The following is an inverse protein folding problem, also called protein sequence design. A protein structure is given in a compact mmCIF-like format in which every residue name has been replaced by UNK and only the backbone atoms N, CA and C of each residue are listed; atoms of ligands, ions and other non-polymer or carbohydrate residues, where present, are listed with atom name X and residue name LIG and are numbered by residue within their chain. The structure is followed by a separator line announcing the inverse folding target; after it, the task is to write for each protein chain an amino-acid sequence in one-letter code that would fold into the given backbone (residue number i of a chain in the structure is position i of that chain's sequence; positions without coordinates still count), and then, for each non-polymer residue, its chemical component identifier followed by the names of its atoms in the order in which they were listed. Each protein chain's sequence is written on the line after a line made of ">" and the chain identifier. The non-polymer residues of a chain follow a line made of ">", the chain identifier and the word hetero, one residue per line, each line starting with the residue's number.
data_IF_244934703671
#
_entry.id   IF_244934703671
#
_cell.length_a   1.000
_cell.length_b   1.000
_cell.length_c   1.000
_cell.angle_alpha   90.00
_cell.angle_beta   90.00
_cell.angle_gamma   90.00
#
_symmetry.space_group_name_H-M   'P 1'
#
loop_
_entity.id
_entity.type
_entity.pdbx_description
1 polymer ?
#
# COMPACT_ATOMS: atom_id res chain seq x y z
N UNK A 1 13.90 8.99 1.91
CA UNK A 1 12.46 9.15 1.95
C UNK A 1 12.60 9.01 0.66
N UNK A 2 10.71 9.34 0.60
CA UNK A 2 10.22 8.62 -0.92
C UNK A 2 10.91 9.67 -1.89
N UNK A 3 10.29 9.62 -3.22
CA UNK A 3 10.75 10.60 -3.87
C UNK A 3 9.95 9.96 -5.58
N UNK A 4 9.39 10.98 -6.46
CA UNK A 4 8.75 10.74 -7.68
C UNK A 4 9.78 11.40 -8.78
N UNK A 5 9.50 10.16 -9.93
CA UNK A 5 9.46 9.96 -11.06
C UNK A 5 8.01 10.28 -12.17
N UNK A 6 8.58 10.48 -13.55
CA UNK A 6 7.54 10.26 -14.33
C UNK A 6 7.61 9.92 -15.77
N UNK A 7 6.96 8.96 -16.11
CA UNK A 7 7.10 7.95 -17.72
C UNK A 7 5.99 8.27 -18.51
N UNK A 8 5.71 9.25 -19.17
CA UNK A 8 4.65 9.83 -19.88
C UNK A 8 3.48 10.41 -19.11
N UNK A 9 2.51 9.88 -19.21
CA UNK A 9 1.55 10.34 -17.88
C UNK A 9 1.39 9.91 -16.75
N UNK A 10 2.36 8.45 -16.38
CA UNK A 10 2.62 8.26 -15.34
C UNK A 10 3.35 8.57 -15.04
N UNK A 11 2.88 8.98 -12.86
CA UNK A 11 3.83 9.10 -11.91
C UNK A 11 4.15 7.97 -11.56
N UNK A 12 5.79 7.49 -11.13
CA UNK A 12 6.65 6.70 -10.41
C UNK A 12 6.51 7.18 -8.75
N UNK A 13 5.88 6.85 -7.45
CA UNK A 13 6.33 6.92 -6.70
C UNK A 13 7.37 5.82 -6.40
N UNK A 14 8.43 6.29 -5.72
CA UNK A 14 9.42 5.28 -5.07
C UNK A 14 9.66 5.47 -3.68
N UNK A 15 9.30 4.75 -2.99
CA UNK A 15 8.87 4.44 -1.59
C UNK A 15 10.09 4.81 -0.87
N UNK A 16 11.24 4.48 -1.58
CA UNK A 16 12.67 4.36 -0.71
C UNK A 16 13.26 5.70 -0.97
N UNK A 17 14.77 5.65 -0.57
CA UNK A 17 15.60 6.85 -1.17
C UNK A 17 16.00 6.49 -2.02
N UNK A 18 15.90 7.72 -3.03
CA UNK A 18 17.12 7.44 -4.39
C UNK A 18 18.47 7.23 -4.37
N UNK A 19 18.43 6.02 -4.90
CA UNK A 19 20.07 5.55 -5.35
C UNK A 19 20.20 4.15 -4.42
N UNK A 20 19.53 4.25 -2.98
CA UNK A 20 19.73 3.53 -1.88
C UNK A 20 18.79 1.75 -2.69
N UNK A 21 19.28 0.80 -2.45
CA UNK A 21 18.41 -0.52 -2.54
C UNK A 21 18.77 -1.33 -0.98
N UNK A 22 18.95 -1.10 -0.14
CA UNK A 22 19.20 -1.72 1.01
C UNK A 22 18.21 -1.02 2.17
N UNK A 23 16.95 -0.06 1.84
CA UNK A 23 16.35 0.43 3.04
C UNK A 23 14.97 -0.51 2.61
N UNK A 24 14.26 -0.43 3.93
CA UNK A 24 13.19 -1.49 4.24
C UNK A 24 12.14 -0.70 4.15
N UNK A 25 11.88 1.06 3.52
CA UNK A 25 10.67 1.89 3.53
C UNK A 25 10.18 1.82 4.64
N UNK A 26 10.15 2.12 5.71
CA UNK A 26 9.25 2.21 6.82
C UNK A 26 8.12 2.80 6.58
N UNK A 27 7.39 3.23 7.57
CA UNK A 27 6.83 4.68 7.42
C UNK A 27 6.61 5.29 8.67
N UNK A 28 7.98 5.51 8.61
CA UNK A 28 8.17 6.69 10.24
C UNK A 28 7.59 7.86 9.57
N UNK A 29 6.87 8.43 10.70
CA UNK A 29 6.09 9.82 11.20
C UNK A 29 6.66 10.63 9.59
N UNK A 30 7.86 10.83 9.33
CA UNK A 30 8.32 11.86 8.40
C UNK A 30 8.46 11.07 6.70
N UNK A 31 8.57 10.18 7.15
CA UNK A 31 8.03 9.14 5.31
C UNK A 31 6.51 9.30 4.92
N UNK A 32 5.76 9.51 6.17
CA UNK A 32 4.24 9.80 5.52
C UNK A 32 4.15 10.51 5.27
N UNK A 33 4.58 11.91 6.31
CA UNK A 33 4.40 13.42 5.52
C UNK A 33 5.45 13.85 4.22
N UNK A 34 6.66 12.99 3.97
CA UNK A 34 7.11 13.02 2.68
C UNK A 34 5.96 12.80 1.94
N UNK A 35 5.50 11.35 1.52
CA UNK A 35 4.25 10.61 1.04
C UNK A 35 3.48 11.33 0.67
N UNK A 36 2.31 12.20 1.56
CA UNK A 36 1.26 13.12 1.18
C UNK A 36 2.23 14.35 0.67
N UNK A 37 3.14 14.86 0.81
CA UNK A 37 3.22 15.79 -0.20
C UNK A 37 3.59 15.51 -1.42
N UNK A 38 4.57 14.22 -1.84
CA UNK A 38 4.75 13.93 -3.30
C UNK A 38 3.06 13.58 -3.94
N UNK A 39 1.99 12.90 -2.70
CA UNK A 39 1.05 12.53 -3.68
C UNK A 39 0.12 13.66 -3.92
N UNK A 40 -0.06 15.18 -2.96
CA UNK A 40 -0.30 16.61 -3.13
C UNK A 40 0.40 17.22 -4.54
N UNK A 41 1.62 16.71 -4.74
CA UNK A 41 1.97 17.48 -6.04
C UNK A 41 1.27 16.92 -7.25
N UNK A 42 0.87 15.09 -7.22
CA UNK A 42 0.41 14.21 -8.25
C UNK A 42 -0.70 14.82 -8.92
N UNK A 43 -1.34 14.97 -7.57
CA UNK A 43 -3.09 15.49 -7.36
C UNK A 43 -3.09 17.18 -8.13
N UNK A 44 -2.18 17.61 -8.13
CA UNK A 44 -2.21 19.05 -8.65
C UNK A 44 -1.76 18.82 -9.99
N UNK A 45 -1.08 18.05 -10.69
CA UNK A 45 -0.75 17.90 -12.11
C UNK A 45 -2.37 17.79 -12.54
N UNK A 46 -1.97 18.72 -14.13
CA UNK A 46 -3.40 18.91 -14.54
C UNK A 46 -3.45 18.03 -15.73
N UNK A 47 -4.67 17.71 -16.81
CA UNK A 47 -4.27 16.52 -18.01
C UNK A 47 -4.31 15.00 -17.48
N UNK A 48 -4.47 14.35 -18.13
CA UNK A 48 -4.40 12.67 -18.26
C UNK A 48 -3.10 12.54 -17.46
N UNK A 49 -3.46 11.35 -16.33
CA UNK A 49 -2.38 10.64 -15.44
C UNK A 49 -2.54 8.99 -14.49
N UNK A 50 -2.09 9.30 -13.95
CA UNK A 50 -1.99 7.81 -13.32
C UNK A 50 -0.96 7.58 -12.38
N UNK A 51 -0.66 7.02 -10.98
CA UNK A 51 0.22 6.71 -10.14
C UNK A 51 0.76 5.18 -10.34
N UNK A 52 1.70 4.86 -10.14
CA UNK A 52 2.72 3.52 -10.16
C UNK A 52 3.21 3.71 -8.85
N UNK A 53 3.10 3.26 -7.79
CA UNK A 53 4.02 2.90 -6.56
C UNK A 53 5.25 1.80 -6.38
N UNK A 54 6.43 2.13 -6.45
CA UNK A 54 7.40 1.24 -6.12
C UNK A 54 8.28 1.26 -5.14
N UNK A 55 9.56 0.37 -5.26
CA UNK A 55 10.64 0.99 -4.69
C UNK A 55 12.01 -0.12 -5.09
N UNK A 56 13.23 -0.11 -4.89
CA UNK A 56 14.03 -0.49 -5.19
C UNK A 56 14.76 -1.33 -4.13
N UNK A 57 15.46 -2.38 -4.46
CA UNK A 57 15.80 -3.26 -4.14
C UNK A 57 14.90 -4.32 -3.35
N UNK A 58 15.10 -4.39 -1.53
CA UNK A 58 14.46 -5.85 -1.05
C UNK A 58 13.30 -5.94 -0.87
N UNK A 59 12.75 -4.70 -0.43
CA UNK A 59 11.48 -4.41 0.06
C UNK A 59 10.76 -2.99 -1.00
N UNK A 60 9.78 -3.52 -1.39
CA UNK A 60 8.48 -2.77 -1.40
C UNK A 60 8.67 -1.78 -0.35
N UNK A 61 7.72 -2.25 0.74
CA UNK A 61 7.88 -1.54 1.96
C UNK A 61 7.89 -2.45 3.13
N UNK A 62 8.65 -2.26 4.72
CA UNK A 62 8.58 -3.37 5.66
C UNK A 62 7.59 -2.82 6.72
N UNK A 63 6.31 -1.91 5.61
CA UNK A 63 5.72 -1.71 6.67
C UNK A 63 5.80 -0.26 7.94
N UNK A 64 5.36 -0.37 8.80
CA UNK A 64 5.32 0.30 10.40
C UNK A 64 6.65 0.19 10.62
N UNK A 65 7.14 1.03 10.83
CA UNK A 65 8.51 1.61 11.78
C UNK A 65 8.24 1.13 13.19
N UNK A 66 8.62 0.35 13.43
CA UNK A 66 8.98 -0.77 14.94
C UNK A 66 9.65 -0.06 15.61
N UNK A 67 10.95 0.54 14.98
CA UNK A 67 11.73 0.88 15.76
C UNK A 67 11.42 2.28 16.24
N UNK A 68 10.84 2.92 15.13
CA UNK A 68 9.91 4.67 16.27
C UNK A 68 8.93 3.74 16.89
N UNK A 69 8.09 3.08 16.87
CA UNK A 69 6.95 2.45 17.74
C UNK A 69 7.38 2.40 19.55
N UNK A 70 8.62 1.23 19.35
CA UNK A 70 9.05 1.13 20.40
C UNK A 70 9.59 2.00 21.16
N UNK A 71 10.05 3.21 20.76
CA UNK A 71 10.57 4.73 21.33
C UNK A 71 9.29 5.36 21.68
N UNK A 72 8.39 5.13 21.49
CA UNK A 72 6.60 5.78 21.62
C UNK A 72 5.58 5.59 21.58
N UNK A 73 5.39 4.23 22.51
CA UNK A 73 4.32 3.65 22.55
C UNK A 73 3.08 4.16 22.97
N UNK A 74 3.20 5.64 23.41
CA UNK A 74 2.30 6.58 24.01
C UNK A 74 1.67 7.22 22.97
N UNK A 75 2.42 7.41 21.59
CA UNK A 75 1.90 7.69 21.07
C UNK A 75 1.19 6.51 19.28
N UNK A 76 0.94 5.29 19.65
CA UNK A 76 1.24 4.89 19.21
C UNK A 76 -0.07 4.81 18.27
N UNK A 77 -1.26 4.89 19.01
CA UNK A 77 -2.96 5.17 18.31
C UNK A 77 -2.65 6.44 17.12
N UNK A 78 -2.15 7.67 17.72
CA UNK A 78 -2.12 8.74 16.85
C UNK A 78 -1.09 8.27 15.45
N UNK A 79 0.28 7.73 15.49
CA UNK A 79 0.62 7.08 14.62
C UNK A 79 -0.25 6.37 13.78
N UNK A 80 -0.94 5.34 14.10
CA UNK A 80 -1.53 4.51 13.28
C UNK A 80 -2.81 4.88 12.77
N UNK A 81 -3.43 6.08 13.08
CA UNK A 81 -4.47 6.72 12.51
C UNK A 81 -3.88 8.04 11.03
N UNK A 82 -2.62 8.09 11.67
CA UNK A 82 -1.59 9.11 10.90
C UNK A 82 -1.21 7.89 9.20
N UNK A 83 -1.14 6.61 9.40
CA UNK A 83 -0.99 5.34 8.92
C UNK A 83 -2.02 5.16 7.36
N UNK A 84 -3.34 4.99 8.16
CA UNK A 84 -4.61 5.46 7.88
C UNK A 84 -4.78 6.36 7.16
N UNK A 85 -4.36 7.72 6.97
CA UNK A 85 -4.62 8.15 5.98
C UNK A 85 -3.71 8.06 4.41
N UNK A 86 -2.98 7.41 4.70
CA UNK A 86 -2.29 7.25 3.59
C UNK A 86 -2.88 6.23 2.83
N UNK A 87 -3.77 5.20 3.48
CA UNK A 87 -4.31 4.02 2.81
C UNK A 87 -5.55 4.80 2.26
N UNK A 88 -6.59 5.59 3.21
CA UNK A 88 -6.93 6.65 2.52
C UNK A 88 -7.41 7.38 1.37
N UNK A 89 -5.82 7.94 1.29
CA UNK A 89 -5.95 8.52 0.20
C UNK A 89 -5.48 8.02 -1.30
N UNK A 90 -4.78 6.53 -1.45
CA UNK A 90 -5.00 5.52 -2.32
C UNK A 90 -6.02 5.06 -2.90
N UNK A 91 -7.12 4.78 -1.82
CA UNK A 91 -8.41 4.14 -1.67
C UNK A 91 -9.42 5.08 -2.80
N UNK A 92 -8.97 6.87 -2.85
CA UNK A 92 -9.63 7.48 -3.10
C UNK A 92 -9.06 8.41 -3.98
N UNK A 93 -8.00 7.96 -4.38
CA UNK A 93 -7.39 9.09 -5.21
C UNK A 93 -7.77 9.25 -6.89
N UNK A 94 -8.04 10.33 -7.00
CA UNK A 94 -8.34 10.75 -8.01
C UNK A 94 -7.40 10.36 -9.69
N UNK A 95 -7.21 9.39 -8.95
CA UNK A 95 -6.16 8.17 -10.76
C UNK A 95 -6.08 7.46 -10.87
N UNK A 96 -5.94 6.10 -11.38
CA UNK A 96 -5.77 4.83 -12.03
C UNK A 96 -4.20 4.77 -10.65
N UNK A 97 -4.42 4.10 -9.86
CA UNK A 97 -3.06 3.61 -8.62
C UNK A 97 -2.93 2.01 -9.43
N UNK A 98 -1.55 1.73 -9.50
CA UNK A 98 -0.62 0.46 -9.11
C UNK A 98 0.29 0.24 -8.44
N UNK A 99 -0.37 -0.94 -7.74
CA UNK A 99 1.38 -1.30 -7.18
C UNK A 99 2.41 -1.61 -8.26
N UNK A 100 4.18 -1.73 -8.21
CA UNK A 100 4.73 -2.55 -8.61
C UNK A 100 4.94 -2.93 -7.20
N UNK A 101 4.87 -4.12 -7.00
CA UNK A 101 5.44 -5.12 -6.19
C UNK A 101 7.01 -5.58 -6.28
N UNK A 102 8.01 -5.45 -6.46
CA UNK A 102 9.00 -5.73 -6.79
C UNK A 102 10.00 -6.59 -5.58
N UNK A 103 9.61 -6.31 -4.17
CA UNK A 103 10.24 -7.07 -3.32
C UNK A 103 9.34 -7.47 -2.47
N UNK A 104 9.64 -7.41 -1.03
CA UNK A 104 8.91 -7.75 -0.05
C UNK A 104 7.43 -6.42 0.21
N UNK A 105 6.31 -7.12 0.25
CA UNK A 105 5.25 -6.50 1.06
C UNK A 105 4.69 -6.73 2.31
N UNK A 106 5.13 -6.31 3.33
CA UNK A 106 5.09 -7.14 4.95
C UNK A 106 4.21 -5.70 5.65
N UNK A 107 3.18 -6.63 6.23
CA UNK A 107 2.21 -5.56 7.41
C UNK A 107 1.89 -4.79 6.97
N UNK A 108 1.49 -3.27 7.15
CA UNK A 108 1.05 -1.90 6.19
C UNK A 108 1.38 -2.33 5.05
N UNK A 109 3.03 -2.56 4.47
CA UNK A 109 3.49 -2.15 3.53
C UNK A 109 2.43 -3.00 2.63
N UNK A 110 1.72 -4.42 3.13
CA UNK A 110 1.08 -5.17 2.18
C UNK A 110 -0.41 -4.90 2.28
N UNK A 111 -0.35 -3.43 3.04
CA UNK A 111 -2.05 -3.07 2.85
C UNK A 111 -1.91 -2.03 1.99
N UNK A 112 -0.66 -1.16 1.98
CA UNK A 112 -0.51 -0.19 1.30
C UNK A 112 -0.71 -0.72 -0.30
N UNK A 113 -0.41 -1.77 -0.58
CA UNK A 113 -0.29 -2.53 -1.89
C UNK A 113 -2.26 -2.69 -2.06
N UNK A 114 -2.10 -3.07 -1.14
CA UNK A 114 -3.25 -3.81 -1.46
C UNK A 114 -4.95 -2.26 -1.50
N UNK A 115 -4.18 -1.53 -0.55
CA UNK A 115 -4.91 -0.23 -1.06
C UNK A 115 -5.30 0.49 -2.35
N UNK A 116 -4.71 0.00 -3.68
CA UNK A 116 -4.59 0.41 -4.53
C UNK A 116 -4.93 -0.31 -5.50
N UNK A 117 -5.72 0.50 -7.11
CA UNK A 117 -6.46 -0.20 -7.83
C UNK A 117 -6.15 -1.89 -7.93
N UNK A 118 -4.78 -1.87 -8.63
CA UNK A 118 -4.00 -2.47 -8.90
C UNK A 118 -2.37 -3.58 -8.34
N UNK A 119 -2.28 -4.19 -8.78
CA UNK A 119 -0.98 -4.67 -7.83
C UNK A 119 -0.22 -6.12 -8.99
N UNK A 120 0.87 -5.47 -9.71
CA UNK A 120 1.68 -6.46 -10.39
C UNK A 120 2.71 -6.81 -9.43
N UNK A 121 2.99 -7.97 -8.90
CA UNK A 121 4.50 -8.48 -7.88
C UNK A 121 5.14 -9.17 -8.75
N UNK A 122 6.14 -9.08 -8.16
CA UNK A 122 7.67 -9.76 -9.13
C UNK A 122 7.35 -11.68 -8.60
N UNK A 123 7.79 -12.08 -9.16
CA UNK A 123 7.38 -13.90 -9.66
C UNK A 123 8.26 -14.49 -9.00
N UNK A 124 9.44 -14.51 -9.29
CA UNK A 124 10.79 -14.88 -8.78
C UNK A 124 11.36 -15.02 -7.22
N UNK A 125 11.06 -13.98 -7.06
CA UNK A 125 10.99 -13.55 -5.40
C UNK A 125 10.52 -12.79 -4.77
N UNK A 126 10.75 -12.29 -2.85
CA UNK A 126 9.68 -11.33 -2.43
C UNK A 126 8.69 -11.97 -1.77
N UNK A 127 7.62 -11.60 -0.76
CA UNK A 127 6.89 -12.15 -0.63
C UNK A 127 5.47 -11.00 -0.42
N UNK A 128 4.08 -11.15 -0.65
CA UNK A 128 3.35 -10.22 0.31
C UNK A 128 2.98 -11.62 1.72
N UNK A 129 2.59 -10.68 2.90
CA UNK A 129 2.46 -11.26 3.82
C UNK A 129 1.83 -10.21 4.90
N UNK A 130 1.24 -10.90 5.85
CA UNK A 130 0.69 -10.09 6.87
C UNK A 130 1.01 -10.45 8.08
N UNK A 131 2.03 -10.54 8.54
CA UNK A 131 2.65 -11.21 10.15
C UNK A 131 2.07 -10.92 11.68
N UNK A 132 1.21 -10.15 11.49
CA UNK A 132 0.88 -9.37 12.86
C UNK A 132 0.16 -10.51 13.64
N UNK A 133 -0.16 -11.66 13.41
CA UNK A 133 -0.51 -12.94 14.27
C UNK A 133 0.67 -13.48 14.86
N UNK A 134 1.91 -13.21 14.17
CA UNK A 134 3.12 -13.76 14.59
C UNK A 134 3.72 -12.59 15.58
N UNK A 135 3.54 -11.90 15.53
CA UNK A 135 3.99 -10.23 16.26
C UNK A 135 3.26 -10.11 17.33
N UNK A 136 2.01 -10.21 17.66
CA UNK A 136 1.21 -10.81 18.62
C UNK A 136 0.74 -9.11 18.40
N UNK A 137 0.73 -8.62 17.35
CA UNK A 137 -0.26 -7.18 17.17
C UNK A 137 -1.42 -7.38 16.02
N UNK A 138 -2.86 -6.48 17.04
CA UNK A 138 -3.85 -6.69 16.41
C UNK A 138 -3.69 -6.11 15.23
N UNK A 139 -4.90 -6.08 14.46
CA UNK A 139 -4.79 -5.26 13.14
C UNK A 139 -5.88 -4.11 13.61
N UNK A 140 -5.83 -3.03 13.56
CA UNK A 140 -7.27 -1.44 13.86
C UNK A 140 -8.43 -2.11 13.09
N UNK A 141 -9.44 -1.44 13.38
CA UNK A 141 -10.49 -1.65 12.68
C UNK A 141 -10.69 -1.37 11.45
N UNK A 142 -10.28 -0.53 11.03
CA UNK A 142 -9.61 0.24 9.29
C UNK A 142 -9.13 -0.96 8.69
N UNK A 143 -7.63 -1.36 9.02
CA UNK A 143 -6.79 -2.44 8.73
C UNK A 143 -7.54 -3.41 8.52
N UNK A 144 -8.55 -4.29 9.40
CA UNK A 144 -9.06 -5.15 9.34
C UNK A 144 -10.07 -4.76 8.33
N UNK A 145 -10.95 -4.05 8.47
CA UNK A 145 -12.37 -3.63 7.06
C UNK A 145 -11.33 -3.68 6.15
N UNK A 146 -10.19 -3.14 5.10
CA UNK A 146 -9.43 -2.80 3.97
C UNK A 146 -9.16 -4.06 3.61
N UNK A 147 -8.77 -5.05 4.22
CA UNK A 147 -8.32 -6.57 4.49
C UNK A 147 -9.31 -7.44 3.53
N UNK A 148 -10.91 -7.18 4.59
CA UNK A 148 -11.43 -8.13 4.30
C UNK A 148 -12.42 -8.05 3.32
N UNK A 149 -12.92 -6.41 2.86
CA UNK A 149 -13.35 -6.09 1.89
C UNK A 149 -12.74 -6.37 0.76
N UNK A 150 -11.20 -6.30 0.18
CA UNK A 150 -10.27 -6.39 -0.73
C UNK A 150 -9.46 -7.97 -0.82
N UNK A 151 -9.59 -8.35 -0.38
CA UNK A 151 -9.29 -9.71 0.01
C UNK A 151 -10.15 -10.78 -0.50
N UNK A 152 -10.47 -11.56 -1.30
CA UNK A 152 -11.32 -13.18 -1.04
C UNK A 152 -12.08 -13.18 0.81
N UNK A 153 -12.91 -13.84 1.25
CA UNK A 153 -13.31 -14.29 2.61
C UNK A 153 -12.04 -15.52 2.77
N UNK A 154 -11.71 -16.17 1.81
CA UNK A 154 -10.57 -17.47 2.44
C UNK A 154 -9.56 -16.69 2.25
N UNK A 155 -9.07 -15.96 1.67
CA UNK A 155 -7.38 -15.92 1.82
C UNK A 155 -7.47 -14.73 2.48
N UNK A 156 -8.80 -13.74 3.09
CA UNK A 156 -8.36 -12.68 4.13
C UNK A 156 -8.04 -13.35 5.25
N UNK A 157 -8.87 -14.89 5.61
CA UNK A 157 -8.54 -15.90 6.83
C UNK A 157 -7.24 -15.98 6.61
N UNK A 158 -6.85 -17.02 5.81
CA UNK A 158 -5.48 -17.87 5.59
C UNK A 158 -4.41 -16.40 6.05
N UNK A 159 -4.34 -15.37 5.26
CA UNK A 159 -3.36 -14.41 5.61
C UNK A 159 -3.36 -13.69 6.80
N UNK A 160 -4.64 -13.25 7.19
CA UNK A 160 -4.61 -12.78 8.56
C UNK A 160 -4.19 -13.29 9.68
N UNK A 161 -4.78 -14.69 9.70
CA UNK A 161 -4.55 -15.64 10.76
C UNK A 161 -3.51 -16.54 10.73
N UNK A 162 -2.89 -16.75 9.86
CA UNK A 162 -1.81 -17.42 9.64
C UNK A 162 -0.12 -16.91 9.65
N UNK A 163 -0.57 -15.68 9.28
CA UNK A 163 0.77 -14.96 8.55
C UNK A 163 1.60 -15.51 7.62
N UNK A 164 1.05 -16.03 6.25
CA UNK A 164 2.04 -17.01 5.23
C UNK A 164 2.50 -15.66 4.70
N UNK A 165 3.53 -16.13 3.88
CA UNK A 165 4.25 -15.88 2.62
C UNK A 165 3.96 -16.04 1.27
N UNK A 166 3.45 -15.52 1.06
CA UNK A 166 2.66 -15.56 -0.46
C UNK A 166 3.36 -14.88 -1.86
N UNK A 167 4.91 -15.74 -2.33
CA UNK A 167 4.76 -15.31 -3.19
C UNK A 167 4.61 -15.03 -4.54
N UNK A 168 4.84 -14.34 -5.44
CA UNK A 168 4.26 -13.96 -6.66
C UNK A 168 3.04 -14.84 -7.33
N UNK A 169 3.91 -16.13 -7.61
CA UNK A 169 2.44 -17.19 -8.23
C UNK A 169 1.45 -17.88 -7.33
N UNK A 170 1.54 -17.52 -5.91
CA UNK A 170 0.40 -17.93 -4.66
C UNK A 170 -0.20 -17.20 -4.59
N UNK A 171 0.72 -15.77 -4.55
CA UNK A 171 -0.06 -14.50 -4.86
C UNK A 171 -1.30 -14.31 -5.92
N UNK A 172 -0.86 -14.09 -6.96
CA UNK A 172 -1.76 -14.24 -8.05
C UNK A 172 -2.59 -14.97 -7.97
N UNK A 173 -2.46 -16.66 -7.59
CA UNK A 173 -3.93 -17.30 -7.39
C UNK A 173 -4.44 -17.41 -6.18
N UNK A 174 -4.39 -16.78 -5.24
CA UNK A 174 -4.93 -15.96 -3.86
C UNK A 174 -6.28 -15.25 -4.43
N UNK A 175 -5.83 -14.35 -5.46
CA UNK A 175 -6.40 -13.54 -5.85
C UNK A 175 -5.67 -12.01 -5.33
N UNK A 176 -4.81 -12.10 -4.38
CA UNK A 176 -3.55 -11.14 -3.78
C UNK A 176 -3.30 -10.16 -4.75
N UNK A 177 -2.67 -10.11 -5.81
CA UNK A 177 -2.11 -9.39 -7.16
C UNK A 177 -2.97 -10.07 -8.05
N UNK A 178 -2.83 -8.83 -9.55
CA UNK A 178 -3.38 -8.98 -10.36
C UNK A 178 -2.82 -9.20 -11.48
N UNK A 179 -1.33 -9.64 -11.38
CA UNK A 179 -0.42 -9.90 -12.22
C UNK A 179 1.03 -10.72 -11.18
N UNK A 180 1.70 -11.66 -12.04
CA UNK A 180 3.19 -12.26 -11.20
C UNK A 180 3.85 -12.06 -12.50
N UNK A 181 4.86 -11.20 -12.36
CA UNK A 181 6.05 -11.14 -13.62
C UNK A 181 7.26 -11.30 -12.95
N UNK A 182 8.47 -11.34 -14.03
CA UNK A 182 9.54 -11.44 -13.63
C UNK A 182 10.27 -10.53 -12.93
N UNK A 183 11.43 -10.16 -12.29
CA UNK A 183 11.66 -8.90 -11.51
C UNK A 183 11.70 -7.78 -12.62
N UNK A 184 12.30 -7.80 -13.65
CA UNK A 184 12.75 -6.71 -14.46
C UNK A 184 11.93 -6.41 -14.75
N UNK A 185 10.64 -7.11 -15.21
CA UNK A 185 9.41 -6.39 -15.76
C UNK A 185 8.21 -5.83 -15.09
N UNK A 186 8.25 -5.83 -13.75
CA UNK A 186 7.23 -5.43 -12.60
C UNK A 186 6.98 -4.64 -12.95
N UNK A 187 8.00 -3.26 -12.72
CA UNK A 187 7.85 -1.67 -12.90
C UNK A 187 7.15 -1.24 -14.65
N UNK A 188 7.54 -2.00 -15.81
CA UNK A 188 7.25 -1.94 -17.08
C UNK A 188 5.69 -2.04 -16.83
N UNK A 189 5.43 -3.37 -16.44
CA UNK A 189 4.00 -3.90 -16.69
C UNK A 189 3.34 -3.23 -15.88
N UNK A 190 3.10 -2.47 -14.72
CA UNK A 190 3.10 -1.71 -13.57
C UNK A 190 2.33 -0.50 -14.41
N UNK A 191 3.48 0.24 -15.32
CA UNK A 191 3.22 1.71 -16.00
C UNK A 191 2.65 1.02 -17.11
N UNK A 192 2.15 0.04 -17.80
CA UNK A 192 2.12 -0.40 -19.01
C UNK A 192 0.40 -0.41 -18.95
N UNK A 193 -0.17 -0.82 -17.69
CA UNK A 193 -1.48 -1.30 -16.78
C UNK A 193 -1.90 0.41 -16.73
N UNK A 194 -1.11 1.32 -15.73
CA UNK A 194 -1.41 2.65 -15.85
C UNK A 194 -1.77 3.63 -16.39
N UNK A 195 -0.60 3.45 -17.96
CA UNK A 195 -0.91 4.61 -18.97
C UNK A 195 -2.45 4.08 -19.93
N UNK A 196 -2.48 2.80 -19.27
CA UNK A 196 -4.07 2.43 -20.10
C UNK A 196 -5.16 3.11 -19.97
N UNK A 197 -5.19 3.38 -18.57
CA UNK A 197 -5.84 4.59 -17.74
C UNK A 197 -6.03 5.66 -17.40
N UNK A 198 -4.71 6.83 -17.83
CA UNK A 198 -4.28 8.08 -17.49
C UNK A 198 -5.60 8.99 -17.49
N UNK A 199 -6.24 8.51 -19.06
CA UNK A 199 -7.93 9.12 -18.86
C UNK A 199 -8.85 9.26 -17.69
N UNK A 200 -9.01 7.99 -17.07
CA UNK A 200 -9.82 8.12 -16.30
C UNK A 200 -9.82 9.06 -14.87
N UNK A 201 -8.96 9.68 -15.25
CA UNK A 201 -8.33 10.59 -14.11
C UNK A 201 -9.48 11.75 -14.13
N UNK A 202 -9.86 11.64 -12.76
CA UNK A 202 -10.64 13.55 -12.28
C UNK A 202 -12.15 12.58 -11.61
N UNK A 203 -12.48 13.77 -11.13
CA UNK A 203 -13.68 13.42 -9.60
C UNK A 203 -14.82 12.37 -10.58
N UNK A 204 -15.18 12.12 -11.49
CA UNK A 204 -15.78 10.94 -11.60
C UNK A 204 -15.05 9.89 -11.23
N UNK A 205 -13.90 9.41 -11.40
CA UNK A 205 -13.12 8.51 -10.54
C UNK A 205 -13.14 8.35 -9.51
N UNK A 206 -13.24 9.55 -8.77
CA UNK A 206 -13.24 9.97 -6.94
C UNK A 206 -14.34 9.50 -6.65
N UNK A 207 -15.38 10.04 -7.15
CA UNK A 207 -16.88 9.20 -6.48
C UNK A 207 -17.32 8.18 -7.00
N UNK A 208 -16.62 7.22 -7.83
CA UNK A 208 -17.00 5.72 -7.94
C UNK A 208 -16.08 5.02 -7.13
N UNK A 209 -14.58 5.30 -6.56
CA UNK A 209 -14.05 4.80 -5.35
C UNK A 209 -14.39 4.92 -4.43
N UNK A 210 -14.83 6.25 -4.01
CA UNK A 210 -15.31 6.46 -2.64
C UNK A 210 -16.49 5.73 -2.69
N UNK A 211 -17.45 5.59 -3.32
CA UNK A 211 -18.72 4.71 -3.18
C UNK A 211 -18.49 3.23 -3.04
N UNK A 212 -17.45 3.12 -3.80
CA UNK A 212 -16.93 1.43 -4.05
C UNK A 212 -16.44 1.03 -2.59
N UNK A 213 -15.81 1.94 -1.71
CA UNK A 213 -14.76 2.02 -0.69
C UNK A 213 -15.17 2.51 0.49
N UNK A 214 -16.62 2.43 0.86
CA UNK A 214 -17.61 4.12 1.61
C UNK A 214 -16.96 2.82 3.05
N UNK A 215 -17.14 1.68 3.22
CA UNK A 215 -16.73 1.31 4.47
C UNK A 215 -15.92 0.94 4.97
N UNK A 216 -14.81 0.72 4.05
CA UNK A 216 -13.32 1.10 4.74
C UNK A 216 -12.89 2.45 4.63
N UNK A 217 -13.46 3.22 4.02
CA UNK A 217 -13.06 4.80 4.45
C UNK A 217 -13.52 4.98 6.03
N UNK A 218 -15.22 4.47 5.97
CA UNK A 218 -15.63 5.00 7.05
C UNK A 218 -14.64 3.87 8.43
N UNK A 219 -14.60 2.53 8.32
CA UNK A 219 -13.52 1.85 9.08
C UNK A 219 -12.07 3.07 9.37
N UNK A 220 -11.83 3.56 8.47
CA UNK A 220 -10.11 4.11 8.14
C UNK A 220 -10.23 5.52 9.05
N UNK A 221 -11.46 5.95 9.13
CA UNK A 221 -11.60 7.42 9.76
C UNK A 221 -12.14 6.83 11.63
N UNK A 222 -11.97 5.82 11.36
CA UNK A 222 -12.62 5.60 13.19
C UNK A 222 -10.97 5.43 13.68
N UNK A 223 -11.13 6.84 14.92
CA UNK A 223 -9.60 6.70 15.62
C UNK A 223 -9.32 5.77 16.35
N UNK A 224 -8.01 5.15 16.49
CA UNK A 224 -7.32 4.57 17.31
C UNK A 224 -6.94 4.59 18.63
N UNK A 225 -8.16 3.68 19.46
CA UNK A 225 -7.73 4.40 21.17
C UNK A 225 -8.12 2.61 22.11
N UNK A 226 -7.71 2.84 23.30
CA UNK A 226 -7.83 1.73 24.28
C UNK A 226 -8.88 0.54 23.84
N UNK A 227 -10.03 1.48 23.36
CA UNK A 227 -11.56 0.55 23.35
C UNK A 227 -11.83 -0.68 21.56
N UNK A 228 -10.81 0.11 20.86
CA UNK A 228 -10.72 -0.89 19.87
C UNK A 228 -9.21 -1.21 18.84
N UNK A 229 -8.06 -0.53 19.90
CA UNK A 229 -6.72 -1.45 19.81
C UNK A 229 -6.32 -1.63 21.12
N UNK A 230 -6.04 -2.87 21.19
CA UNK A 230 -4.86 -3.71 22.41
C UNK A 230 -3.53 -4.45 22.38
N UNK A 231 -2.69 -3.49 22.90
CA UNK A 231 -1.48 -4.59 22.43
C UNK A 231 -1.73 -5.99 23.37
N UNK A 232 -1.43 -6.99 22.48
CA UNK A 232 -1.59 -7.96 23.59
C UNK A 232 -0.20 -8.41 24.05
#
# INVERSE_FOLDING_TARGET
>A
MPYLNRQGDVFVLYLGNEGETDNENRFHPDWIDATHALLDEVEAHEGPAALVTTATGKFYTNGLDTDWIFGNLDRLPGYLDRVHTVFTRLLEFPMATVAAVQGHAFGAGAMLAIAQDFRVMRGDRGYYCLPEVNLNMPFTVGMSTLLTSRLTRQTAVEAMTTGRRYGGPDALAAGIVDDAVDGDRVLDTAVARASALVSTRGANLTGIKRGMHRDILDALATKTDESNFKFG
#
